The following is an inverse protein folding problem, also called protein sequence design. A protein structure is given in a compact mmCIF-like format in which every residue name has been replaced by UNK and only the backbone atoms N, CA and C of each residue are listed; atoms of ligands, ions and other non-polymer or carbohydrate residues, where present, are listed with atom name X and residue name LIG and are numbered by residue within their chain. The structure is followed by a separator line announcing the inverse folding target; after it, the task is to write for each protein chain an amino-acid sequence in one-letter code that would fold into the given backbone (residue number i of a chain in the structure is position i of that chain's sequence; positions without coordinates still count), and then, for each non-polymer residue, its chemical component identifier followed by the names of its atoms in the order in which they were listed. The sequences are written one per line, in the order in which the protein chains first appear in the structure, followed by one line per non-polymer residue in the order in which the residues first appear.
data_IF_059961643339
#
_entry.id   IF_059961643339
#
_cell.length_a   1.000
_cell.length_b   1.000
_cell.length_c   1.000
_cell.angle_alpha   90.00
_cell.angle_beta   90.00
_cell.angle_gamma   90.00
#
_symmetry.space_group_name_H-M   'P 1'
#
loop_
_entity.id
_entity.type
_entity.pdbx_description
1 polymer ?
#
# COMPACT_ATOMS: atom_id res chain seq x y z
N UNK A 1 -25.20 -3.40 -91.52
CA UNK A 1 -25.17 -4.26 -90.30
C UNK A 1 -23.91 -4.12 -89.72
N UNK A 2 -23.37 -3.11 -88.50
CA UNK A 2 -23.06 -2.87 -87.32
C UNK A 2 -23.18 -1.14 -86.80
N UNK A 3 -24.08 -1.16 -86.48
CA UNK A 3 -24.22 -0.05 -85.18
C UNK A 3 -23.64 0.12 -84.09
N UNK A 4 -22.60 0.63 -83.80
CA UNK A 4 -21.59 0.87 -82.01
C UNK A 4 -22.38 1.92 -81.28
N UNK A 5 -23.36 1.62 -80.78
CA UNK A 5 -23.70 2.93 -79.80
C UNK A 5 -22.63 3.13 -77.98
N UNK A 6 -22.22 4.19 -78.07
CA UNK A 6 -21.26 4.14 -77.31
C UNK A 6 -22.51 4.69 -75.39
N UNK A 7 -22.25 4.06 -74.50
CA UNK A 7 -23.24 4.85 -73.51
C UNK A 7 -22.25 5.75 -72.49
N UNK A 8 -23.19 6.55 -71.54
CA UNK A 8 -22.33 7.45 -70.73
C UNK A 8 -21.43 6.87 -69.64
N UNK A 9 -21.28 7.90 -68.78
CA UNK A 9 -20.94 6.96 -67.53
C UNK A 9 -21.75 7.56 -66.64
N UNK A 10 -21.93 6.49 -65.18
CA UNK A 10 -23.26 6.59 -64.47
C UNK A 10 -22.10 7.86 -63.19
N UNK A 11 -23.06 8.70 -63.20
CA UNK A 11 -22.80 9.65 -61.72
C UNK A 11 -23.05 8.59 -60.61
N UNK A 12 -22.69 8.97 -60.17
CA UNK A 12 -22.42 8.00 -58.27
C UNK A 12 -22.97 9.64 -57.55
N UNK A 13 -23.92 9.93 -57.13
CA UNK A 13 -23.93 10.58 -55.93
C UNK A 13 -24.11 9.61 -54.25
N UNK A 14 -23.29 10.02 -53.42
CA UNK A 14 -23.93 9.82 -52.30
C UNK A 14 -23.21 10.66 -51.47
N UNK A 15 -23.72 11.44 -51.23
CA UNK A 15 -23.98 12.04 -49.78
C UNK A 15 -24.09 11.58 -48.59
N UNK A 16 -23.07 11.08 -48.36
CA UNK A 16 -23.31 10.17 -46.48
C UNK A 16 -23.29 11.28 -45.47
N UNK A 17 -24.30 12.05 -45.22
CA UNK A 17 -24.40 12.69 -43.71
C UNK A 17 -24.11 11.91 -42.70
N UNK A 18 -23.13 11.98 -42.00
CA UNK A 18 -23.50 11.03 -40.54
C UNK A 18 -22.58 11.76 -39.41
N UNK A 19 -23.86 12.75 -39.02
CA UNK A 19 -24.57 13.57 -38.10
C UNK A 19 -24.60 12.40 -36.58
N UNK A 20 -22.86 11.98 -36.02
CA UNK A 20 -23.06 10.52 -34.47
C UNK A 20 -23.15 11.73 -33.54
N UNK A 21 -24.36 12.21 -32.97
CA UNK A 21 -24.91 12.91 -32.15
C UNK A 21 -24.71 11.67 -31.11
N UNK A 22 -23.42 11.54 -30.60
CA UNK A 22 -23.37 10.70 -29.35
C UNK A 22 -24.37 11.11 -28.08
N UNK A 23 -25.23 10.43 -27.91
CA UNK A 23 -26.45 10.65 -26.78
C UNK A 23 -25.30 10.45 -25.16
N UNK A 24 -26.04 11.03 -24.52
CA UNK A 24 -25.70 11.42 -23.04
C UNK A 24 -25.96 9.99 -22.51
N UNK A 25 -25.08 9.43 -21.20
CA UNK A 25 -25.16 8.29 -20.85
C UNK A 25 -26.53 8.18 -19.98
N UNK A 26 -26.98 7.73 -19.78
CA UNK A 26 -28.47 7.37 -18.83
C UNK A 26 -27.82 8.05 -17.76
N UNK A 27 -28.78 8.54 -16.48
CA UNK A 27 -28.25 9.04 -14.96
C UNK A 27 -28.34 8.06 -14.28
N UNK A 28 -26.76 7.84 -13.77
CA UNK A 28 -26.84 6.53 -12.52
C UNK A 28 -27.75 6.29 -11.40
N UNK A 29 -29.09 5.95 -11.21
CA UNK A 29 -29.68 5.35 -10.06
C UNK A 29 -28.71 5.08 -8.92
N UNK A 30 -28.75 5.70 -8.19
CA UNK A 30 -27.96 5.69 -6.66
C UNK A 30 -29.29 4.68 -6.64
N UNK A 31 -29.18 3.36 -6.29
CA UNK A 31 -29.73 2.86 -4.83
C UNK A 31 -29.35 1.66 -4.88
N UNK A 32 -28.65 1.15 -4.09
CA UNK A 32 -28.47 -0.01 -3.18
C UNK A 32 -27.43 -0.28 -2.50
N UNK A 33 -27.33 0.36 -0.57
CA UNK A 33 -27.16 -0.41 0.34
C UNK A 33 -28.58 -1.28 0.76
N UNK A 34 -27.57 -2.87 0.68
CA UNK A 34 -28.77 -3.57 1.90
C UNK A 34 -27.28 -4.86 2.06
N UNK A 35 -27.27 -4.24 3.44
CA UNK A 35 -26.88 -5.73 3.91
C UNK A 35 -25.68 -6.57 3.59
N UNK A 36 -24.59 -6.54 3.73
CA UNK A 36 -23.71 -7.96 4.12
C UNK A 36 -22.97 -7.72 5.87
N UNK A 37 -23.86 -8.47 6.72
CA UNK A 37 -22.91 -8.50 7.76
C UNK A 37 -21.67 -9.17 7.19
N UNK A 38 -19.97 -8.92 7.35
CA UNK A 38 -18.96 -9.31 7.57
C UNK A 38 -18.85 -8.99 9.40
N UNK A 39 -18.36 -9.52 10.29
CA UNK A 39 -17.34 -9.07 11.41
C UNK A 39 -16.21 -9.83 10.78
N UNK A 40 -15.37 -8.65 11.08
CA UNK A 40 -13.92 -8.66 11.57
C UNK A 40 -13.23 -7.22 11.74
N UNK A 41 -11.92 -7.50 13.31
CA UNK A 41 -11.49 -6.41 13.80
C UNK A 41 -10.19 -5.87 12.79
N UNK A 42 -10.92 -4.51 13.15
CA UNK A 42 -10.32 -2.92 12.80
C UNK A 42 -9.11 -3.11 13.92
N UNK A 43 -7.61 -2.64 13.54
CA UNK A 43 -6.67 -2.55 14.38
C UNK A 43 -7.15 -1.56 16.17
N UNK A 44 -6.11 -1.50 16.73
CA UNK A 44 -5.79 -0.62 18.28
C UNK A 44 -5.65 0.81 17.52
N UNK A 45 -6.52 1.84 17.78
CA UNK A 45 -6.51 3.33 17.80
C UNK A 45 -4.79 3.60 18.47
N UNK A 46 -3.64 4.14 18.52
CA UNK A 46 -3.14 4.78 19.35
C UNK A 46 -3.77 5.93 19.93
N UNK A 47 -4.27 5.69 21.07
CA UNK A 47 -4.61 7.02 21.81
C UNK A 47 -3.42 8.01 22.69
N UNK A 48 -3.48 9.09 21.47
CA UNK A 48 -2.69 10.10 22.03
C UNK A 48 -3.02 10.38 23.59
N UNK A 49 -2.13 10.49 24.76
CA UNK A 49 -1.95 10.91 25.95
C UNK A 49 -1.86 12.54 25.98
N UNK A 50 -2.82 13.06 26.23
CA UNK A 50 -1.91 15.25 26.78
C UNK A 50 -1.57 14.56 27.54
N UNK A 51 -0.31 15.90 27.91
CA UNK A 51 -0.37 15.22 28.59
C UNK A 51 -0.39 16.96 29.95
N UNK A 52 -1.23 17.23 30.25
CA UNK A 52 -1.86 18.81 31.25
C UNK A 52 -0.87 18.99 32.46
N UNK A 53 -0.01 20.08 32.13
CA UNK A 53 0.83 20.68 32.95
C UNK A 53 -0.03 21.86 33.57
N UNK A 54 0.30 22.30 34.93
CA UNK A 54 -0.37 22.75 35.79
C UNK A 54 1.02 23.37 37.08
N UNK A 55 1.15 24.36 37.52
CA UNK A 55 2.37 25.02 38.04
C UNK A 55 2.19 25.16 39.21
N UNK A 56 4.05 25.14 39.20
CA UNK A 56 4.36 25.54 40.87
C UNK A 56 4.27 26.61 41.43
N UNK A 57 3.23 26.44 42.95
CA UNK A 57 3.33 27.75 43.78
C UNK A 57 4.02 27.01 44.74
N UNK A 58 5.16 28.10 45.21
CA UNK A 58 6.04 27.79 46.64
C UNK A 58 5.49 28.82 47.50
N UNK A 59 4.86 28.34 48.60
CA UNK A 59 5.47 29.34 50.28
C UNK A 59 5.42 28.53 51.57
N UNK A 60 6.05 29.43 52.22
CA UNK A 60 6.65 28.76 53.48
C UNK A 60 5.87 29.20 54.78
N UNK A 61 6.19 28.36 55.88
CA UNK A 61 6.22 29.03 57.26
C UNK A 61 5.53 27.47 58.03
N UNK A 62 6.15 27.60 59.28
CA UNK A 62 6.99 27.62 60.21
C UNK A 62 6.49 26.54 61.51
N UNK A 63 7.84 25.74 61.85
CA UNK A 63 7.71 25.13 63.14
C UNK A 63 6.83 25.24 64.42
N UNK A 64 7.05 23.23 64.63
CA UNK A 64 6.51 22.94 66.11
C UNK A 64 7.61 21.75 66.15
N UNK A 65 7.92 21.80 67.69
CA UNK A 65 9.33 20.99 67.95
C UNK A 65 7.79 19.57 68.48
N UNK A 66 8.45 18.60 68.33
CA UNK A 66 9.21 18.02 69.80
C UNK A 66 8.31 15.97 69.52
N UNK A 67 9.38 15.43 69.74
CA UNK A 67 9.29 14.46 70.40
C UNK A 67 8.87 12.92 69.82
N UNK A 68 10.04 12.08 69.30
CA UNK A 68 9.89 10.60 69.80
C UNK A 68 8.93 9.89 69.06
N UNK A 69 8.84 9.36 68.33
CA UNK A 69 9.08 7.08 68.10
C UNK A 69 9.61 6.76 66.80
N UNK A 70 10.58 5.90 67.08
CA UNK A 70 11.09 5.06 66.17
C UNK A 70 10.10 4.46 65.60
N UNK A 71 10.74 4.45 64.10
CA UNK A 71 9.83 4.14 62.59
C UNK A 71 10.90 3.74 62.05
N UNK A 72 12.33 3.53 62.28
CA UNK A 72 13.78 2.84 61.39
C UNK A 72 13.29 1.28 61.36
N UNK A 73 12.38 0.67 60.99
CA UNK A 73 12.53 -0.83 60.48
C UNK A 73 12.02 -0.95 59.45
N UNK A 74 12.04 -1.45 58.17
CA UNK A 74 11.61 -2.24 56.83
C UNK A 74 11.34 -1.30 55.50
N UNK A 75 12.45 -1.06 55.64
CA UNK A 75 12.66 -0.54 54.33
C UNK A 75 13.47 -1.35 53.61
N UNK A 76 14.95 -1.49 53.82
CA UNK A 76 15.81 -2.24 53.24
C UNK A 76 16.18 -3.69 53.38
N UNK A 77 15.05 -4.22 54.13
CA UNK A 77 14.76 -5.65 53.62
C UNK A 77 13.92 -6.22 52.37
N UNK A 78 13.10 -5.30 51.68
CA UNK A 78 12.81 -5.62 50.73
C UNK A 78 13.54 -5.18 49.58
N UNK A 79 14.20 -4.40 49.32
CA UNK A 79 15.25 -4.34 47.92
C UNK A 79 16.46 -5.27 48.40
N UNK A 80 16.83 -5.76 49.70
CA UNK A 80 18.13 -6.96 49.44
C UNK A 80 17.24 -7.51 48.41
N UNK A 81 15.84 -8.38 49.26
CA UNK A 81 15.10 -9.81 48.60
C UNK A 81 14.58 -9.46 47.28
N UNK A 82 14.58 -8.34 47.11
CA UNK A 82 14.52 -8.21 45.47
C UNK A 82 15.47 -8.31 44.49
N UNK A 83 16.91 -7.83 44.81
CA UNK A 83 18.45 -7.87 44.57
C UNK A 83 18.48 -9.33 43.93
N UNK A 84 17.76 -10.11 45.49
CA UNK A 84 18.63 -11.51 45.02
C UNK A 84 18.08 -12.74 44.43
N UNK A 85 16.44 -12.24 44.15
CA UNK A 85 15.69 -12.45 43.23
C UNK A 85 15.74 -12.29 41.84
N UNK A 86 15.75 -11.17 41.72
CA UNK A 86 16.59 -11.10 40.39
C UNK A 86 18.10 -11.48 40.17
N UNK A 87 19.21 -11.31 40.81
CA UNK A 87 20.48 -11.96 40.80
C UNK A 87 19.90 -13.46 40.51
N UNK A 88 19.39 -14.15 41.27
CA UNK A 88 19.14 -15.84 41.20
C UNK A 88 18.35 -15.85 39.76
N UNK A 89 17.43 -15.43 39.43
CA UNK A 89 16.90 -15.03 38.16
C UNK A 89 17.69 -15.01 36.71
N UNK A 90 18.55 -14.09 36.82
CA UNK A 90 19.73 -13.84 36.12
C UNK A 90 20.54 -15.35 35.85
N UNK A 91 20.72 -15.62 37.18
CA UNK A 91 21.97 -16.99 36.89
C UNK A 91 20.80 -17.90 36.21
N UNK A 92 19.82 -18.32 36.99
CA UNK A 92 19.18 -19.54 36.01
C UNK A 92 19.29 -19.41 34.25
N UNK A 93 18.59 -17.91 34.36
CA UNK A 93 18.23 -17.41 32.55
C UNK A 93 19.29 -17.70 31.76
N UNK A 94 20.93 -17.32 32.18
CA UNK A 94 21.96 -17.74 32.33
C UNK A 94 22.49 -19.17 32.03
N UNK A 95 22.09 -19.85 33.23
CA UNK A 95 22.73 -21.11 33.17
C UNK A 95 21.34 -22.37 32.59
N UNK A 96 20.34 -21.92 32.39
CA UNK A 96 19.25 -22.97 31.56
C UNK A 96 18.73 -21.91 30.69
N UNK A 97 19.17 -21.46 29.70
CA UNK A 97 18.55 -20.33 28.49
C UNK A 97 17.46 -21.56 27.67
N UNK A 98 16.32 -20.65 27.28
CA UNK A 98 15.19 -21.69 27.03
C UNK A 98 15.18 -22.39 25.98
N UNK A 99 14.95 -23.60 26.03
CA UNK A 99 15.50 -24.32 25.01
C UNK A 99 14.69 -23.88 23.55
N UNK A 100 15.32 -23.30 22.17
CA UNK A 100 14.85 -23.01 21.12
C UNK A 100 14.42 -24.45 20.48
N UNK A 101 12.71 -24.16 20.49
CA UNK A 101 12.04 -25.02 19.12
C UNK A 101 13.16 -25.63 18.16
N UNK A 102 12.98 -26.78 17.89
CA UNK A 102 13.80 -27.22 16.45
C UNK A 102 13.29 -26.34 14.92
N UNK A 103 12.03 -26.08 15.38
CA UNK A 103 11.38 -25.14 13.81
C UNK A 103 12.33 -23.74 13.99
N UNK A 104 12.23 -23.17 14.93
CA UNK A 104 13.44 -21.78 15.65
C UNK A 104 14.51 -21.92 14.87
N UNK A 105 15.11 -22.96 15.50
CA UNK A 105 16.51 -23.21 14.86
C UNK A 105 17.23 -22.97 13.76
N UNK A 106 15.87 -23.34 12.71
CA UNK A 106 16.23 -24.19 11.32
C UNK A 106 15.49 -22.99 10.61
N UNK A 107 14.37 -22.07 11.04
CA UNK A 107 14.35 -20.48 10.75
C UNK A 107 15.52 -19.39 10.96
N UNK A 108 15.81 -19.58 11.76
CA UNK A 108 17.02 -18.83 12.14
C UNK A 108 18.51 -18.97 11.37
N UNK A 109 18.55 -20.39 10.96
CA UNK A 109 19.73 -20.48 9.46
C UNK A 109 19.23 -20.61 8.12
N UNK A 110 18.02 -20.10 7.94
CA UNK A 110 17.57 -19.56 6.85
C UNK A 110 17.56 -18.52 6.47
N UNK A 111 17.77 -18.04 5.00
CA UNK A 111 18.17 -16.52 4.83
C UNK A 111 17.28 -16.02 3.45
N UNK A 112 16.94 -14.76 3.41
CA UNK A 112 16.71 -14.28 2.21
C UNK A 112 17.75 -13.80 1.50
N UNK A 113 18.08 -14.36 0.28
CA UNK A 113 18.66 -13.49 -1.05
C UNK A 113 18.38 -13.06 -1.93
N UNK A 114 19.11 -11.86 -2.76
CA UNK A 114 18.70 -11.72 -4.02
C UNK A 114 17.53 -11.01 -4.24
N UNK A 115 17.07 -9.68 -2.72
CA UNK A 115 15.70 -9.44 -3.00
C UNK A 115 16.15 -8.37 -4.35
N UNK A 116 14.94 -8.63 -5.27
CA UNK A 116 15.11 -7.85 -6.35
C UNK A 116 13.31 -7.10 -6.83
N UNK A 117 13.28 -6.03 -6.93
CA UNK A 117 12.17 -5.55 -7.00
C UNK A 117 11.75 -5.85 -8.73
N UNK A 118 10.45 -5.99 -8.98
CA UNK A 118 9.93 -6.23 -10.33
C UNK A 118 9.65 -4.77 -11.18
N UNK A 119 10.37 -5.03 -12.48
CA UNK A 119 10.96 -4.43 -13.50
C UNK A 119 9.27 -3.26 -13.42
N UNK A 120 8.19 -4.04 -13.15
CA UNK A 120 6.88 -3.61 -13.36
C UNK A 120 6.21 -2.57 -12.08
N UNK A 121 5.38 -2.14 -12.40
CA UNK A 121 4.72 -1.24 -11.00
C UNK A 121 3.21 -2.09 -11.05
N UNK A 122 2.76 -2.16 -10.00
CA UNK A 122 0.98 -3.26 -10.15
C UNK A 122 0.30 -1.99 -10.08
N UNK A 123 0.49 -0.75 -9.33
CA UNK A 123 -0.39 0.25 -9.12
C UNK A 123 0.20 1.21 -8.81
N UNK A 124 -0.47 2.61 -8.22
CA UNK A 124 0.18 3.86 -7.53
C UNK A 124 0.64 3.14 -6.59
N UNK A 125 2.42 3.66 -6.11
CA UNK A 125 3.49 3.09 -5.16
C UNK A 125 3.32 2.23 -4.60
N UNK A 126 3.01 1.04 -5.37
CA UNK A 126 2.79 -0.62 -5.11
C UNK A 126 4.07 -1.27 -6.06
N UNK A 127 4.57 -2.19 -6.04
CA UNK A 127 5.53 -2.90 -6.32
C UNK A 127 5.90 -3.95 -5.58
N UNK A 128 6.31 -5.03 -6.47
CA UNK A 128 6.33 -7.05 -6.42
C UNK A 128 7.75 -7.02 -6.34
N UNK A 129 8.19 -7.89 -5.07
CA UNK A 129 9.63 -7.81 -4.59
C UNK A 129 9.48 -9.27 -4.61
N UNK A 130 10.80 -9.92 -5.10
CA UNK A 130 11.30 -11.27 -5.23
C UNK A 130 12.55 -11.84 -4.15
N UNK A 131 12.36 -12.74 -3.84
CA UNK A 131 13.77 -12.96 -2.74
C UNK A 131 13.65 -14.71 -2.87
N UNK A 132 15.32 -15.31 -3.26
CA UNK A 132 15.62 -16.07 -3.21
C UNK A 132 15.48 -17.01 -1.56
N UNK A 133 15.14 -17.87 -1.30
CA UNK A 133 15.22 -18.81 0.59
C UNK A 133 16.59 -19.97 0.44
N UNK A 134 17.80 -19.90 1.13
CA UNK A 134 19.20 -20.12 0.68
C UNK A 134 18.89 -20.57 2.66
N UNK A 135 19.56 -21.98 2.21
CA UNK A 135 20.00 -22.96 3.59
C UNK A 135 18.97 -23.98 4.21
N UNK A 136 18.10 -24.04 3.14
CA UNK A 136 17.08 -25.36 2.94
C UNK A 136 18.16 -26.39 2.71
N UNK A 137 17.62 -27.40 4.09
CA UNK A 137 18.39 -28.84 3.33
C UNK A 137 17.96 -30.02 2.44
N UNK A 138 16.19 -29.72 2.71
CA UNK A 138 15.61 -30.45 1.96
C UNK A 138 14.28 -29.68 0.86
N UNK A 139 13.67 -30.27 -0.52
CA UNK A 139 13.25 -29.54 -1.56
C UNK A 139 11.71 -29.36 -0.87
N UNK A 140 11.33 -30.59 0.02
CA UNK A 140 9.58 -30.94 0.42
C UNK A 140 9.32 -29.70 1.43
N UNK A 141 10.97 -29.52 2.38
CA UNK A 141 10.80 -28.53 3.65
C UNK A 141 11.26 -27.29 3.02
N UNK A 142 11.65 -26.53 1.69
CA UNK A 142 11.96 -25.93 1.35
C UNK A 142 10.56 -24.98 1.11
N UNK A 143 8.92 -25.49 0.78
CA UNK A 143 7.97 -24.88 0.50
C UNK A 143 7.34 -24.35 1.97
N UNK A 144 6.93 -25.08 3.04
CA UNK A 144 7.03 -24.82 4.32
C UNK A 144 7.64 -24.06 4.90
N UNK A 145 9.00 -23.58 4.67
CA UNK A 145 9.38 -22.63 5.45
C UNK A 145 9.63 -21.41 4.65
N UNK A 146 9.63 -21.66 3.31
CA UNK A 146 8.90 -20.33 2.68
C UNK A 146 7.82 -19.44 3.09
N UNK A 147 6.90 -19.98 3.80
CA UNK A 147 5.41 -19.63 3.82
C UNK A 147 5.99 -19.66 5.71
N UNK A 148 6.85 -19.64 6.14
CA UNK A 148 7.08 -19.28 7.68
C UNK A 148 7.65 -18.32 7.91
N UNK A 149 8.91 -18.26 6.97
CA UNK A 149 9.98 -17.01 7.03
C UNK A 149 9.42 -15.53 6.61
N UNK A 150 9.63 -15.13 7.68
CA UNK A 150 9.93 -13.38 7.71
C UNK A 150 10.85 -13.01 6.70
N UNK A 151 10.75 -11.56 6.59
CA UNK A 151 11.27 -10.44 5.79
C UNK A 151 10.84 -9.37 6.02
N UNK A 152 12.39 -8.57 6.28
CA UNK A 152 12.09 -7.05 6.07
C UNK A 152 12.09 -6.18 4.79
N UNK A 153 11.32 -5.34 4.61
CA UNK A 153 11.57 -4.51 2.93
C UNK A 153 11.58 -3.12 3.12
N UNK A 154 12.22 -2.79 3.28
CA UNK A 154 12.19 -0.88 3.59
C UNK A 154 11.62 -0.59 5.13
N UNK A 155 12.09 -1.42 5.91
CA UNK A 155 11.84 -1.34 7.34
C UNK A 155 9.99 -2.00 7.85
N UNK A 156 9.72 -2.41 6.72
CA UNK A 156 8.35 -3.01 6.95
C UNK A 156 8.44 -4.67 7.16
N UNK A 157 7.64 -5.18 7.95
CA UNK A 157 8.37 -6.36 8.51
C UNK A 157 7.14 -7.34 7.72
N UNK A 158 7.33 -8.42 7.14
CA UNK A 158 6.05 -9.53 6.10
C UNK A 158 6.10 -10.81 6.79
N UNK A 159 5.49 -11.31 7.40
CA UNK A 159 5.52 -12.05 7.82
C UNK A 159 5.25 -13.63 7.13
N UNK A 160 5.12 -13.39 5.90
CA UNK A 160 4.69 -14.47 4.55
C UNK A 160 4.56 -13.93 3.37
N UNK A 161 5.29 -14.61 2.27
CA UNK A 161 5.10 -13.79 0.71
C UNK A 161 3.47 -14.20 0.21
N UNK A 162 3.44 -13.38 -0.07
CA UNK A 162 2.01 -13.22 -1.06
C UNK A 162 1.82 -14.29 -1.96
N UNK A 163 2.92 -14.58 -2.64
CA UNK A 163 3.01 -16.02 -3.45
C UNK A 163 4.33 -16.56 -3.69
N UNK A 164 4.28 -17.65 -4.34
CA UNK A 164 5.78 -17.91 -3.95
C UNK A 164 6.13 -19.07 -5.62
N UNK A 165 7.11 -18.87 -5.98
CA UNK A 165 7.64 -19.51 -7.31
C UNK A 165 8.78 -20.75 -7.09
N UNK A 166 8.88 -21.73 -8.01
CA UNK A 166 9.96 -22.62 -7.97
C UNK A 166 10.40 -22.80 -9.30
N UNK A 167 11.89 -22.73 -9.00
CA UNK A 167 12.74 -22.62 -10.23
C UNK A 167 13.67 -23.79 -10.03
N UNK A 168 13.76 -24.61 -11.72
CA UNK A 168 15.09 -26.03 -11.43
C UNK A 168 16.28 -24.77 -11.86
N UNK A 169 16.93 -25.16 -11.12
CA UNK A 169 18.64 -24.23 -12.32
C UNK A 169 19.22 -25.36 -13.15
N UNK A 170 19.94 -25.07 -14.05
CA UNK A 170 20.44 -26.06 -15.36
C UNK A 170 21.31 -26.96 -14.37
N UNK A 171 21.54 -27.40 -13.30
CA UNK A 171 22.27 -28.34 -12.71
C UNK A 171 20.90 -28.90 -12.08
N UNK A 172 19.85 -28.92 -11.90
CA UNK A 172 18.77 -29.38 -11.33
C UNK A 172 18.56 -29.18 -9.91
N UNK A 173 19.27 -28.20 -9.41
CA UNK A 173 18.76 -27.80 -8.10
C UNK A 173 17.58 -27.12 -8.57
N UNK A 174 16.84 -27.65 -6.70
CA UNK A 174 15.37 -26.47 -7.02
C UNK A 174 15.57 -25.40 -6.20
N UNK A 175 15.29 -23.76 -6.39
CA UNK A 175 15.19 -22.72 -6.13
C UNK A 175 13.64 -22.16 -5.38
N UNK A 176 13.76 -21.89 -4.46
CA UNK A 176 12.12 -21.11 -4.03
C UNK A 176 12.83 -19.77 -3.58
N UNK A 177 11.73 -19.43 -4.63
CA UNK A 177 11.63 -17.82 -4.59
C UNK A 177 10.07 -17.25 -3.75
N UNK A 178 10.27 -16.45 -2.67
CA UNK A 178 9.09 -15.97 -2.17
C UNK A 178 8.61 -14.88 -2.85
N UNK A 179 7.66 -14.04 -3.01
CA UNK A 179 7.02 -12.27 -3.76
C UNK A 179 6.61 -12.20 -2.71
N UNK A 180 6.50 -10.72 -2.12
CA UNK A 180 6.04 -9.91 -1.36
C UNK A 180 5.59 -8.64 -2.52
N UNK A 181 4.31 -8.21 -2.22
CA UNK A 181 3.39 -6.76 -2.69
C UNK A 181 4.29 -5.58 -1.50
N UNK A 182 4.54 -4.67 -1.99
CA UNK A 182 4.63 -3.28 -0.82
C UNK A 182 3.89 -2.49 -1.52
N UNK A 183 3.03 -2.24 -0.67
CA UNK A 183 2.44 -1.05 -0.95
C UNK A 183 2.70 0.22 -0.90
N UNK A 184 3.71 0.92 -0.28
CA UNK A 184 4.07 2.03 -0.28
C UNK A 184 5.16 2.51 -0.42
N UNK A 185 5.70 3.70 -0.15
CA UNK A 185 7.02 3.87 -0.41
C UNK A 185 7.90 3.15 -1.53
N UNK A 186 7.28 3.75 -2.98
CA UNK A 186 7.68 2.94 -4.29
C UNK A 186 7.72 4.07 -5.24
N UNK A 187 8.76 4.79 -5.14
CA UNK A 187 9.23 6.00 -5.54
C UNK A 187 8.99 5.97 -7.52
N UNK A 188 9.37 4.85 -7.66
CA UNK A 188 9.71 4.55 -8.72
C UNK A 188 7.87 4.10 -9.59
N UNK A 189 6.83 3.81 -8.87
CA UNK A 189 5.58 3.49 -9.04
C UNK A 189 4.93 4.61 -8.41
N UNK A 190 5.09 5.89 -8.51
CA UNK A 190 4.61 6.94 -8.04
C UNK A 190 4.28 8.24 -9.19
N UNK A 191 3.55 7.90 -10.12
CA UNK A 191 2.93 8.54 -11.53
C UNK A 191 2.68 10.27 -10.69
N UNK A 192 2.48 10.92 -11.37
CA UNK A 192 2.34 12.16 -11.49
C UNK A 192 1.05 13.07 -12.24
N UNK A 193 0.49 13.92 -11.66
CA UNK A 193 -0.49 14.82 -12.44
C UNK A 193 -0.09 15.94 -12.62
N UNK A 194 -0.02 16.29 -14.40
CA UNK A 194 0.59 17.31 -14.58
C UNK A 194 -0.31 18.26 -15.68
N UNK A 195 -0.17 19.19 -15.68
CA UNK A 195 -1.29 20.25 -16.91
C UNK A 195 -2.89 19.95 -16.57
N UNK A 196 -3.21 20.44 -15.48
CA UNK A 196 -4.47 20.57 -14.66
C UNK A 196 -5.04 21.45 -15.91
N UNK A 197 -6.57 20.55 -16.47
CA UNK A 197 -7.48 21.76 -17.17
C UNK A 197 -8.56 21.50 -16.49
N UNK A 198 -9.06 22.41 -16.09
CA UNK A 198 -10.31 22.79 -15.66
C UNK A 198 -11.77 23.31 -16.97
N UNK A 199 -12.77 22.19 -17.32
CA UNK A 199 -13.59 22.99 -18.30
C UNK A 199 -14.83 22.88 -17.56
N UNK A 200 -15.76 24.12 -17.78
CA UNK A 200 -17.44 24.26 -17.59
C UNK A 200 -17.72 24.37 -18.36
N UNK A 201 -18.97 23.54 -19.09
CA UNK A 201 -20.14 24.04 -19.62
C UNK A 201 -21.03 24.50 -18.72
N UNK A 202 -21.27 25.85 -18.97
CA UNK A 202 -22.68 26.69 -18.70
C UNK A 202 -23.82 25.65 -18.10
N UNK A 203 -24.50 25.67 -16.90
CA UNK A 203 -25.20 25.46 -16.73
C UNK A 203 -25.58 23.53 -16.60
N UNK A 204 -24.03 22.88 -16.39
CA UNK A 204 -24.13 21.73 -16.03
C UNK A 204 -23.81 21.14 -14.80
N UNK A 205 -23.70 22.49 -13.90
CA UNK A 205 -23.92 21.89 -12.63
C UNK A 205 -22.52 20.95 -12.04
N UNK A 206 -21.59 20.90 -12.65
CA UNK A 206 -20.41 20.15 -12.68
C UNK A 206 -19.16 20.49 -13.46
N UNK A 207 -18.19 20.62 -12.87
CA UNK A 207 -16.68 21.24 -13.55
C UNK A 207 -15.74 19.86 -13.66
N UNK A 208 -15.28 19.72 -14.95
CA UNK A 208 -14.54 18.42 -15.14
C UNK A 208 -13.14 19.34 -15.32
N UNK A 209 -12.54 18.19 -14.22
CA UNK A 209 -11.05 18.19 -14.46
C UNK A 209 -10.51 17.57 -16.02
N UNK A 210 -9.30 17.51 -15.98
CA UNK A 210 -8.49 16.81 -16.30
C UNK A 210 -6.89 17.04 -16.55
N UNK A 211 -5.98 15.82 -16.54
CA UNK A 211 -4.64 16.07 -16.31
C UNK A 211 -4.01 14.96 -16.77
N UNK A 212 -3.15 15.06 -17.53
CA UNK A 212 -2.29 14.25 -17.90
C UNK A 212 -1.38 13.63 -17.17
N UNK A 213 -0.92 12.03 -17.36
CA UNK A 213 -0.04 10.90 -16.30
C UNK A 213 0.94 11.18 -16.82
N UNK A 214 2.04 11.92 -15.56
CA UNK A 214 3.32 11.86 -15.82
C UNK A 214 4.40 10.99 -14.92
N UNK A 215 5.36 10.83 -15.38
CA UNK A 215 6.13 9.49 -14.82
C UNK A 215 5.65 7.85 -14.65
N UNK A 216 4.80 7.41 -16.10
CA UNK A 216 4.58 6.37 -16.45
C UNK A 216 5.84 5.69 -17.11
N UNK A 217 5.79 4.46 -16.76
CA UNK A 217 6.34 3.58 -17.85
C UNK A 217 5.86 2.54 -18.42
N UNK A 218 5.32 3.33 -19.92
CA UNK A 218 4.71 2.59 -20.36
C UNK A 218 4.98 1.47 -21.03
N UNK A 219 6.52 1.32 -21.10
CA UNK A 219 7.07 -0.42 -21.91
C UNK A 219 6.41 -1.37 -20.65
N UNK A 220 6.66 -1.57 -19.47
CA UNK A 220 5.91 -2.37 -18.55
C UNK A 220 4.74 -2.39 -17.40
N UNK A 221 4.23 -0.72 -17.12
CA UNK A 221 3.36 -0.80 -16.29
C UNK A 221 1.83 -0.78 -16.98
N UNK A 222 1.01 -1.61 -16.53
CA UNK A 222 -0.78 -1.60 -16.82
C UNK A 222 -1.33 0.26 -16.38
N UNK A 223 -1.62 1.13 -17.90
CA UNK A 223 -1.51 2.45 -17.26
C UNK A 223 -2.84 2.55 -17.27
N UNK A 224 -3.81 1.60 -17.12
CA UNK A 224 -5.16 1.87 -16.90
C UNK A 224 -5.27 1.38 -15.02
N UNK A 225 -4.47 1.16 -14.40
CA UNK A 225 -4.08 0.52 -13.17
C UNK A 225 -3.67 1.23 -12.17
N UNK A 226 -2.42 2.11 -13.32
CA UNK A 226 -1.83 3.27 -12.33
C UNK A 226 -2.62 4.42 -12.70
N UNK A 227 -3.58 4.59 -13.60
CA UNK A 227 -4.24 5.54 -13.72
C UNK A 227 -5.36 5.40 -12.88
N UNK A 228 -5.94 4.17 -12.55
CA UNK A 228 -7.22 4.22 -11.61
C UNK A 228 -7.01 4.66 -10.50
N UNK A 229 -5.36 4.56 -9.97
CA UNK A 229 -4.94 4.19 -8.23
C UNK A 229 -4.34 5.78 -7.96
N UNK A 230 -3.81 6.19 -9.23
CA UNK A 230 -3.04 7.45 -8.81
C UNK A 230 -3.86 8.90 -8.55
N UNK A 231 -3.71 9.23 -6.95
CA UNK A 231 -4.28 10.08 -6.39
C UNK A 231 -3.78 11.36 -6.74
N UNK A 232 -5.05 12.52 -6.61
CA UNK A 232 -4.43 13.82 -6.87
C UNK A 232 -4.56 14.64 -5.85
N UNK A 233 -4.15 15.94 -6.02
CA UNK A 233 -4.47 16.91 -5.37
C UNK A 233 -4.42 18.15 -6.40
N UNK A 234 -5.78 18.86 -5.96
CA UNK A 234 -6.26 20.10 -7.08
C UNK A 234 -7.05 20.78 -6.17
N UNK A 235 -6.86 22.35 -6.27
CA UNK A 235 -7.32 23.42 -5.63
C UNK A 235 -7.70 23.52 -4.29
N UNK A 236 -6.96 22.30 -3.09
CA UNK A 236 -7.27 22.47 -1.89
C UNK A 236 -7.95 20.97 -1.73
N UNK A 237 -8.69 20.32 -3.00
CA UNK A 237 -9.62 19.15 -2.73
C UNK A 237 -8.42 17.80 -3.25
N UNK A 238 -8.52 16.74 -2.31
CA UNK A 238 -7.81 15.60 -2.63
C UNK A 238 -8.84 14.46 -3.18
N UNK A 239 -8.33 13.68 -4.03
CA UNK A 239 -8.84 12.82 -4.82
C UNK A 239 -7.84 11.68 -4.57
N UNK A 240 -8.71 10.22 -4.23
CA UNK A 240 -8.14 9.21 -4.29
C UNK A 240 -7.83 8.12 -5.19
N UNK A 241 -8.53 8.78 -6.54
CA UNK A 241 -8.64 8.60 -7.78
C UNK A 241 -9.10 9.31 -8.84
N UNK A 242 -9.03 8.94 -10.34
CA UNK A 242 -9.82 9.44 -10.85
C UNK A 242 -11.01 9.04 -11.04
N UNK A 243 -12.33 9.50 -11.96
CA UNK A 243 -13.74 9.28 -12.24
C UNK A 243 -13.26 8.10 -13.33
N UNK A 244 -12.60 8.80 -14.39
CA UNK A 244 -12.55 7.94 -15.56
C UNK A 244 -11.15 8.32 -16.25
N UNK A 245 -10.36 6.85 -16.75
CA UNK A 245 -9.33 7.27 -17.73
C UNK A 245 -8.86 7.01 -19.20
N UNK A 246 -8.61 8.31 -19.66
CA UNK A 246 -8.99 8.06 -21.05
C UNK A 246 -7.07 7.97 -21.73
N UNK A 247 -7.06 6.99 -22.55
CA UNK A 247 -5.63 6.72 -23.13
C UNK A 247 -5.11 7.58 -24.91
N UNK A 248 -5.05 8.54 -25.29
CA UNK A 248 -4.79 9.14 -26.57
C UNK A 248 -4.09 8.44 -27.55
N UNK A 249 -4.17 8.01 -28.62
CA UNK A 249 -3.52 7.49 -29.74
C UNK A 249 -1.93 7.77 -29.49
N UNK A 250 -1.26 8.98 -29.35
CA UNK A 250 0.18 8.96 -28.45
C UNK A 250 0.53 7.56 -27.53
N UNK A 251 -0.22 7.55 -26.61
CA UNK A 251 -0.56 6.78 -25.80
C UNK A 251 -0.34 7.51 -24.50
N UNK A 252 -0.05 8.70 -24.27
CA UNK A 252 -0.63 10.02 -23.28
C UNK A 252 -1.89 9.43 -22.37
N UNK A 253 -1.77 9.51 -21.05
CA UNK A 253 -2.52 8.99 -20.55
C UNK A 253 -3.46 9.99 -19.65
N UNK A 254 -4.64 9.88 -19.41
CA UNK A 254 -5.55 11.58 -18.57
C UNK A 254 -6.24 10.84 -17.91
N UNK A 255 -6.07 11.13 -16.80
CA UNK A 255 -7.12 11.61 -15.81
C UNK A 255 -8.11 12.32 -15.69
N UNK A 256 -9.18 12.02 -15.29
CA UNK A 256 -10.48 13.01 -15.24
C UNK A 256 -11.35 12.83 -14.31
N UNK A 257 -11.81 13.99 -13.39
CA UNK A 257 -12.55 14.29 -12.61
C UNK A 257 -13.56 15.19 -12.73
N UNK A 258 -14.71 14.59 -12.49
CA UNK A 258 -16.14 15.33 -12.69
C UNK A 258 -16.97 16.04 -11.17
N UNK A 259 -15.99 17.06 -10.75
CA UNK A 259 -16.52 18.17 -9.42
C UNK A 259 -17.59 18.65 -9.72
N UNK A 260 -18.93 18.48 -8.85
CA UNK A 260 -20.48 19.25 -8.81
C UNK A 260 -20.01 20.36 -8.21
N UNK A 261 -20.16 21.55 -9.17
CA UNK A 261 -20.12 22.78 -9.16
C UNK A 261 -20.81 23.59 -9.29
N UNK A 262 -22.19 24.31 -8.00
CA UNK A 262 -23.50 24.94 -8.24
C UNK A 262 -23.41 26.45 -9.25
N UNK A 263 -22.22 26.72 -8.85
CA UNK A 263 -21.80 28.21 -9.81
C UNK A 263 -21.84 28.02 -11.47
N UNK A 264 -21.39 26.51 -11.95
CA UNK A 264 -21.05 26.53 -13.19
C UNK A 264 -22.56 26.57 -13.70
#
# INVERSE_FOLDING_TARGET
MTDSKSQPPPRNSNTISSSSRLAPPPPYSEDIERGVNETSPLYPRKSQSESITVPYQAEQSLNTRSLSAYQSTSSSCKTLRTIIVFSILAVIFTLYPPRKDKNQVILDGLTWTELTPSNRCLRYSTREYSALLRGVSNDEDSLKWCKEKEITIHGMKFKKPAHYTINVDKSGTTRVYGHWIVGSNEPRCMTTWEDFRACAAKGSKYRRIEAQMGNHQPLWDDWQMMCSTTPADYEGHHFDRPDSCERSFFGSVTGVWLLKDDSC
#
